data_IF_763186465198
#
_entry.id   IF_763186465198
#
_cell.length_a   1.000
_cell.length_b   1.000
_cell.length_c   1.000
_cell.angle_alpha   90.00
_cell.angle_beta   90.00
_cell.angle_gamma   90.00
#
_symmetry.space_group_name_H-M   'P 1'
#
loop_
_entity.id
_entity.type
_entity.pdbx_description
1 polymer ?
#
# COMPACT_ATOMS: atom_id res chain seq x y z
N UNK A 1 53.62 71.84 -23.91
CA UNK A 1 53.59 72.06 -22.25
C UNK A 1 52.20 72.40 -21.47
N UNK A 2 52.36 71.78 -20.21
CA UNK A 2 51.05 70.95 -20.01
C UNK A 2 49.58 70.81 -19.38
N UNK A 3 49.07 70.08 -19.58
CA UNK A 3 47.84 69.11 -18.96
C UNK A 3 46.98 68.61 -19.81
N UNK A 4 47.05 67.25 -20.10
CA UNK A 4 46.06 66.54 -19.25
C UNK A 4 46.28 64.96 -19.00
N UNK A 5 47.13 64.72 -17.73
CA UNK A 5 46.89 63.59 -17.31
C UNK A 5 46.28 62.52 -16.27
N UNK A 6 45.76 63.64 -15.71
CA UNK A 6 45.07 63.25 -14.36
C UNK A 6 43.62 63.18 -14.20
N UNK A 7 42.51 63.78 -14.94
CA UNK A 7 41.36 63.21 -15.09
C UNK A 7 40.24 62.12 -15.74
N UNK A 8 41.27 60.99 -16.17
CA UNK A 8 40.65 60.30 -16.65
C UNK A 8 41.31 58.85 -15.79
N UNK A 9 42.12 59.08 -14.78
CA UNK A 9 42.07 57.91 -13.69
C UNK A 9 41.55 57.88 -13.06
N UNK A 10 40.99 59.36 -12.43
CA UNK A 10 40.30 59.58 -11.37
C UNK A 10 38.69 59.03 -11.32
N UNK A 11 37.99 58.85 -12.75
CA UNK A 11 36.67 58.53 -13.11
C UNK A 11 36.48 56.88 -13.19
N UNK A 12 37.77 56.51 -13.31
CA UNK A 12 37.89 54.50 -13.28
C UNK A 12 38.29 54.00 -11.53
N UNK A 13 38.51 54.91 -10.73
CA UNK A 13 38.50 54.39 -9.50
C UNK A 13 37.30 54.78 -9.08
N UNK A 14 36.86 55.42 -8.68
CA UNK A 14 35.46 55.92 -8.27
C UNK A 14 34.14 54.77 -8.53
N UNK A 15 34.11 54.49 -9.94
CA UNK A 15 33.12 53.71 -10.20
C UNK A 15 33.64 51.88 -9.84
N UNK A 16 34.82 51.86 -9.17
CA UNK A 16 35.28 50.65 -8.64
C UNK A 16 34.96 50.76 -7.27
N UNK A 17 35.42 51.47 -6.97
CA UNK A 17 34.80 52.05 -5.23
C UNK A 17 33.27 51.59 -4.91
N UNK A 18 32.47 52.53 -5.87
CA UNK A 18 30.75 52.40 -5.53
C UNK A 18 30.32 51.24 -5.66
N UNK A 19 31.11 50.55 -7.02
CA UNK A 19 30.83 49.05 -6.84
C UNK A 19 31.01 48.01 -5.99
N UNK A 20 32.01 48.59 -5.36
CA UNK A 20 32.86 47.25 -3.88
C UNK A 20 31.50 47.24 -2.85
N UNK A 21 31.87 49.03 -2.60
CA UNK A 21 30.99 49.58 -1.34
C UNK A 21 29.71 48.78 -1.37
N UNK A 22 28.94 48.65 -2.64
CA UNK A 22 27.66 48.05 -2.54
C UNK A 22 27.63 46.51 -2.54
N UNK A 23 28.76 46.22 -3.06
CA UNK A 23 29.02 44.72 -3.43
C UNK A 23 29.04 44.41 -1.23
N UNK A 24 29.74 44.79 -0.62
CA UNK A 24 29.82 44.73 1.00
C UNK A 24 29.02 45.13 1.52
N UNK A 25 27.92 45.78 1.22
CA UNK A 25 26.46 46.41 1.69
C UNK A 25 25.45 45.08 1.23
N UNK A 26 24.99 44.55 0.40
CA UNK A 26 24.71 43.46 0.00
C UNK A 26 25.42 42.13 0.74
N UNK A 27 25.97 41.73 0.82
CA UNK A 27 26.94 40.73 1.93
C UNK A 27 26.66 40.61 3.12
N UNK A 28 26.93 41.81 3.62
CA UNK A 28 27.07 41.85 5.06
C UNK A 28 25.57 42.32 5.39
N UNK A 29 24.18 42.69 4.67
CA UNK A 29 23.15 42.67 4.91
C UNK A 29 22.24 41.02 4.43
N UNK A 30 23.19 40.38 3.53
CA UNK A 30 22.74 38.65 3.18
C UNK A 30 22.97 38.08 4.83
N UNK A 31 23.79 38.39 5.18
CA UNK A 31 24.50 37.34 6.55
C UNK A 31 23.93 37.57 7.72
N UNK A 32 23.54 38.98 8.04
CA UNK A 32 22.99 39.56 9.28
C UNK A 32 21.58 39.08 9.24
N UNK A 33 20.60 38.77 7.81
CA UNK A 33 19.26 37.95 7.94
C UNK A 33 19.80 36.53 7.79
N UNK A 34 20.55 35.89 7.81
CA UNK A 34 20.72 34.63 8.22
C UNK A 34 21.08 33.98 9.29
N UNK A 35 21.88 34.70 10.16
CA UNK A 35 22.15 34.16 11.77
C UNK A 35 20.76 34.60 12.32
N UNK A 36 20.38 36.02 12.28
CA UNK A 36 18.89 35.47 12.79
C UNK A 36 17.76 34.86 12.93
N UNK A 37 18.11 34.65 11.36
CA UNK A 37 16.58 33.14 11.37
C UNK A 37 17.63 32.10 11.62
N UNK A 38 18.54 31.54 11.64
CA UNK A 38 19.35 30.79 12.65
C UNK A 38 19.20 30.13 13.66
N UNK A 39 19.16 31.50 14.10
CA UNK A 39 18.88 31.68 16.45
C UNK A 39 17.57 31.61 16.80
N UNK A 40 16.71 32.17 15.64
CA UNK A 40 15.36 31.86 16.21
C UNK A 40 14.55 30.59 15.75
N UNK A 41 15.40 29.84 14.54
CA UNK A 41 15.13 28.64 14.97
C UNK A 41 15.74 27.29 15.59
N UNK A 42 16.53 28.12 16.25
CA UNK A 42 18.08 26.64 17.12
C UNK A 42 16.63 27.05 18.71
N UNK A 43 16.49 28.29 18.65
CA UNK A 43 15.41 28.65 19.97
C UNK A 43 13.84 27.83 19.75
N UNK A 44 13.27 27.76 18.63
CA UNK A 44 12.22 27.10 18.56
C UNK A 44 12.35 25.14 18.38
N UNK A 45 13.28 24.82 18.31
CA UNK A 45 13.66 23.17 18.49
C UNK A 45 14.30 23.23 19.54
N UNK A 46 14.32 24.31 20.59
CA UNK A 46 14.54 23.86 21.66
C UNK A 46 13.62 24.16 22.78
N UNK A 47 12.49 24.63 22.54
CA UNK A 47 11.03 24.25 23.12
C UNK A 47 10.17 23.76 22.82
N UNK A 48 9.94 22.89 21.98
CA UNK A 48 9.44 21.81 21.65
C UNK A 48 10.31 20.79 21.74
N UNK A 49 9.89 20.00 22.75
CA UNK A 49 10.78 18.18 22.87
C UNK A 49 9.63 17.80 21.71
N UNK A 50 10.28 17.48 20.78
CA UNK A 50 9.03 16.43 19.87
C UNK A 50 9.64 15.20 20.21
N UNK A 51 8.38 14.91 21.06
CA UNK A 51 8.13 13.46 21.46
C UNK A 51 7.69 13.04 20.29
N UNK A 52 8.49 12.36 19.85
CA UNK A 52 7.72 10.95 18.90
C UNK A 52 7.43 10.07 19.87
N UNK A 53 6.02 9.96 20.65
CA UNK A 53 6.12 8.88 21.26
C UNK A 53 5.82 7.76 20.15
N UNK A 54 6.54 6.58 20.04
CA UNK A 54 6.59 5.70 19.52
C UNK A 54 5.73 4.45 19.81
N UNK A 55 4.44 4.59 19.97
CA UNK A 55 3.64 3.77 20.81
C UNK A 55 2.25 3.60 20.26
N UNK A 56 2.54 4.92 18.63
CA UNK A 56 0.79 4.86 17.97
C UNK A 56 1.15 3.75 16.79
N UNK A 57 -0.17 2.86 16.36
CA UNK A 57 -0.05 2.24 15.09
C UNK A 57 -0.16 4.08 14.02
N UNK A 58 0.98 3.51 13.10
CA UNK A 58 0.35 4.48 11.95
C UNK A 58 -1.11 4.61 10.86
N UNK A 59 -1.54 4.95 11.00
CA UNK A 59 -2.70 5.11 10.29
C UNK A 59 -2.71 6.62 9.96
N UNK A 60 -3.63 6.60 8.91
CA UNK A 60 -4.06 8.02 8.58
C UNK A 60 -5.43 7.98 8.90
N UNK A 61 -6.12 9.53 9.42
CA UNK A 61 -7.27 9.60 10.41
C UNK A 61 -7.80 10.92 9.32
N UNK A 62 -8.71 10.65 8.68
CA UNK A 62 -9.76 12.02 7.93
C UNK A 62 -10.97 11.86 9.08
N UNK A 63 -11.52 13.15 9.85
CA UNK A 63 -12.71 12.97 10.80
C UNK A 63 -14.24 12.98 9.80
N UNK A 64 -15.08 12.34 10.00
CA UNK A 64 -16.52 11.99 9.71
C UNK A 64 -17.31 11.76 10.65
N UNK A 65 -18.12 12.37 10.35
CA UNK A 65 -19.48 11.27 11.11
C UNK A 65 -19.67 10.40 10.92
N UNK A 66 -19.65 9.28 9.53
CA UNK A 66 -19.31 8.18 9.01
C UNK A 66 -18.10 7.45 8.81
N UNK A 67 -17.54 6.91 9.13
CA UNK A 67 -15.93 6.21 8.75
C UNK A 67 -16.01 5.45 8.61
N UNK A 68 -14.93 5.57 7.77
CA UNK A 68 -14.95 4.15 6.56
C UNK A 68 -13.33 3.19 7.38
N UNK A 69 -12.96 2.26 7.34
CA UNK A 69 -11.82 1.73 7.49
C UNK A 69 -11.25 1.45 5.97
N UNK A 70 -9.71 1.56 5.76
CA UNK A 70 -9.33 1.37 4.51
C UNK A 70 -7.91 0.24 4.86
N UNK A 71 -7.54 -1.09 4.33
CA UNK A 71 -6.88 -1.30 4.37
C UNK A 71 -5.63 -1.69 3.05
N UNK A 72 -4.76 -1.32 2.97
CA UNK A 72 -3.72 -0.93 1.76
C UNK A 72 -2.42 -1.47 1.98
N UNK A 73 -2.01 -2.06 1.17
CA UNK A 73 -0.95 -2.65 0.91
C UNK A 73 0.17 -1.62 0.39
N UNK A 74 0.50 -1.01 1.35
CA UNK A 74 1.62 0.41 1.45
C UNK A 74 2.83 -0.06 1.11
N UNK A 75 3.20 -0.78 2.12
CA UNK A 75 4.18 -1.61 2.04
C UNK A 75 4.59 -2.91 1.38
N UNK A 76 5.61 -3.24 0.65
CA UNK A 76 5.79 -4.65 0.51
C UNK A 76 6.16 -5.92 1.85
N UNK A 77 6.00 -7.01 1.99
CA UNK A 77 6.81 -7.63 2.99
C UNK A 77 8.21 -7.51 3.66
N UNK A 78 8.04 -7.18 4.68
CA UNK A 78 9.65 -7.23 4.97
C UNK A 78 10.58 -8.36 5.37
N UNK A 79 11.76 -8.34 5.44
CA UNK A 79 13.00 -9.42 5.05
C UNK A 79 12.29 -10.66 6.58
N UNK A 80 12.48 -11.90 5.94
CA UNK A 80 11.79 -12.43 6.47
C UNK A 80 10.37 -12.92 7.39
N UNK A 81 9.99 -11.85 6.84
CA UNK A 81 8.10 -11.56 7.57
C UNK A 81 8.42 -10.76 8.60
N UNK A 82 9.57 -9.99 8.97
CA UNK A 82 9.33 -9.50 10.11
C UNK A 82 9.29 -7.68 9.68
N UNK A 83 8.14 -6.43 10.23
CA UNK A 83 7.85 -5.79 10.05
C UNK A 83 7.94 -5.48 8.47
N UNK A 84 7.18 -3.87 7.91
CA UNK A 84 7.24 -3.23 6.48
C UNK A 84 8.51 -3.42 5.73
N UNK A 85 8.29 -3.80 4.22
CA UNK A 85 9.56 -3.57 3.51
C UNK A 85 9.41 -2.50 2.62
N UNK A 86 9.85 -2.15 1.40
CA UNK A 86 9.65 -0.82 0.80
C UNK A 86 8.20 -0.63 0.50
N UNK A 87 8.00 1.00 0.21
CA UNK A 87 6.71 1.70 -0.05
C UNK A 87 6.72 1.28 -1.51
N UNK A 88 5.34 0.68 -1.70
CA UNK A 88 4.41 0.25 -3.06
C UNK A 88 3.58 1.49 -3.56
N UNK A 89 4.40 2.24 -4.37
CA UNK A 89 3.74 3.40 -4.96
C UNK A 89 2.67 3.35 -5.67
N UNK A 90 2.25 2.44 -6.75
CA UNK A 90 1.09 2.16 -7.42
C UNK A 90 0.13 1.30 -6.44
N UNK A 91 0.67 0.38 -6.19
CA UNK A 91 -0.58 -0.86 -5.67
C UNK A 91 -1.15 -0.46 -3.95
N UNK A 92 -0.01 0.18 -3.71
CA UNK A 92 -0.15 0.76 -2.41
C UNK A 92 -0.63 2.25 -1.98
N UNK A 93 0.52 3.08 -2.30
CA UNK A 93 0.06 4.77 -2.04
C UNK A 93 -0.94 5.63 -3.27
N UNK A 94 -1.16 5.02 -4.49
CA UNK A 94 -1.72 5.51 -5.26
C UNK A 94 -3.33 4.67 -4.89
N UNK A 95 -3.35 3.50 -4.59
CA UNK A 95 -4.90 3.11 -4.15
C UNK A 95 -5.09 4.08 -2.56
N UNK A 96 -4.00 3.78 -1.69
CA UNK A 96 -4.81 4.70 -0.83
C UNK A 96 -5.30 5.96 -1.16
N UNK A 97 -4.37 6.75 -1.74
CA UNK A 97 -5.06 8.03 -2.12
C UNK A 97 -6.16 8.21 -3.14
N UNK A 98 -6.75 7.09 -3.70
CA UNK A 98 -8.24 7.00 -5.08
C UNK A 98 -8.62 7.10 -3.78
N UNK A 99 -8.69 5.87 -2.55
CA UNK A 99 -9.76 6.05 -1.67
C UNK A 99 -9.71 7.55 -0.96
N UNK A 100 -8.79 8.50 -0.29
CA UNK A 100 -9.41 9.38 0.01
C UNK A 100 -10.07 10.65 -1.15
N UNK A 101 -9.09 10.51 -2.19
CA UNK A 101 -9.83 11.51 -3.21
C UNK A 101 -11.51 11.19 -3.47
N UNK A 102 -11.46 9.39 -3.40
CA UNK A 102 -13.25 9.25 -3.08
C UNK A 102 -14.18 10.04 -1.99
N UNK A 103 -13.36 9.80 -1.07
CA UNK A 103 -13.85 10.55 0.12
C UNK A 103 -14.42 11.62 -0.18
N UNK A 104 -13.08 12.59 -0.58
CA UNK A 104 -13.27 13.92 -0.60
C UNK A 104 -14.37 14.35 -1.60
N UNK A 105 -14.74 13.34 -2.41
CA UNK A 105 -15.28 13.53 -4.09
C UNK A 105 -16.82 13.40 -3.56
N UNK A 106 -16.97 12.15 -2.59
CA UNK A 106 -18.61 12.07 -1.97
C UNK A 106 -18.79 13.01 -1.06
N UNK A 107 -18.48 13.77 -0.35
CA UNK A 107 -18.64 14.93 0.36
C UNK A 107 -18.83 15.92 0.02
N UNK A 108 -18.09 16.21 -1.27
CA UNK A 108 -18.56 17.06 -2.08
C UNK A 108 -19.67 16.97 -2.75
N UNK A 109 -20.50 16.25 -3.07
CA UNK A 109 -21.71 15.27 -3.36
C UNK A 109 -22.95 15.25 -2.58
N UNK A 110 -23.75 16.47 -2.57
CA UNK A 110 -25.03 16.70 -2.06
C UNK A 110 -26.32 15.60 -2.37
N UNK A 111 -26.30 15.00 -3.54
CA UNK A 111 -27.02 14.06 -4.14
C UNK A 111 -26.43 12.79 -3.72
N UNK A 112 -25.66 12.32 -2.65
CA UNK A 112 -25.16 11.15 -2.30
C UNK A 112 -25.39 10.86 -0.85
N UNK A 113 -24.25 12.50 -0.16
CA UNK A 113 -24.98 12.23 1.29
C UNK A 113 -25.47 13.62 1.64
N UNK A 114 -26.31 14.29 1.61
CA UNK A 114 -27.17 15.13 2.20
C UNK A 114 -26.39 15.81 3.30
N UNK A 115 -26.67 14.73 4.39
CA UNK A 115 -26.62 15.44 5.86
C UNK A 115 -25.42 14.61 6.58
N UNK A 116 -24.59 14.03 5.89
CA UNK A 116 -23.59 13.27 6.41
C UNK A 116 -22.17 13.37 5.92
N UNK A 117 -20.95 13.67 6.35
CA UNK A 117 -19.84 13.44 5.90
C UNK A 117 -19.08 11.87 6.22
N UNK A 118 -18.56 11.86 5.26
CA UNK A 118 -17.63 10.50 5.24
C UNK A 118 -16.29 11.29 6.01
N UNK A 119 -15.73 10.13 6.81
CA UNK A 119 -14.34 9.79 7.23
C UNK A 119 -13.47 8.40 6.77
N UNK A 120 -11.99 8.80 6.83
CA UNK A 120 -11.13 7.44 6.87
C UNK A 120 -10.38 7.00 7.70
N UNK A 121 -10.20 5.79 8.08
CA UNK A 121 -9.38 5.24 8.68
C UNK A 121 -8.74 4.22 8.47
N UNK A 122 -7.36 4.71 7.65
CA UNK A 122 -6.81 3.91 6.88
C UNK A 122 -5.38 3.39 7.46
N UNK A 123 -5.30 2.06 7.04
CA UNK A 123 -3.83 1.09 7.75
C UNK A 123 -3.65 0.55 6.92
N UNK A 124 -1.91 0.06 7.14
CA UNK A 124 -1.24 -0.50 6.32
C UNK A 124 -0.97 -2.10 6.39
N UNK A 125 -1.43 -3.07 5.28
CA UNK A 125 -1.47 -4.51 5.95
C UNK A 125 0.45 -4.87 5.64
N UNK A 126 1.06 -3.85 5.04
CA UNK A 126 2.48 -4.59 4.68
C UNK A 126 2.79 -5.86 4.11
N UNK A 127 1.39 -6.19 2.88
CA UNK A 127 1.67 -7.32 2.18
C UNK A 127 1.75 -8.43 3.13
N UNK A 128 1.41 -8.42 4.54
CA UNK A 128 1.43 -9.34 5.51
C UNK A 128 -0.17 -9.71 5.96
N UNK A 129 -0.96 -11.14 6.22
CA UNK A 129 -1.94 -11.39 6.33
C UNK A 129 -1.77 -11.24 8.37
N UNK A 130 -1.14 -11.29 9.03
CA UNK A 130 -1.10 -11.61 9.98
C UNK A 130 -1.06 -10.18 10.73
N UNK A 131 0.20 -9.38 10.23
CA UNK A 131 0.41 -7.77 10.24
C UNK A 131 -1.16 -7.39 10.20
N UNK A 132 -1.60 -7.74 9.09
CA UNK A 132 -3.18 -6.74 8.68
C UNK A 132 -4.76 -7.37 9.42
N UNK A 133 -4.45 -8.65 10.55
CA UNK A 133 -4.98 -8.87 11.30
C UNK A 133 -4.94 -8.33 12.53
N UNK A 134 -3.36 -7.76 12.79
CA UNK A 134 -3.18 -6.56 13.79
C UNK A 134 -4.12 -5.67 13.20
N UNK A 135 -3.74 -5.00 12.63
CA UNK A 135 -4.58 -3.65 12.17
C UNK A 135 -6.04 -3.63 12.18
N UNK A 136 -6.43 -4.87 11.69
CA UNK A 136 -7.96 -4.92 11.72
C UNK A 136 -8.66 -4.95 13.04
N UNK A 137 -7.59 -4.95 14.02
CA UNK A 137 -8.04 -4.82 15.57
C UNK A 137 -8.38 -3.06 15.58
N UNK A 138 -8.06 -2.10 15.22
CA UNK A 138 -7.90 -0.92 15.22
C UNK A 138 -9.83 -0.90 15.39
N UNK A 139 -10.08 -1.32 14.00
CA UNK A 139 -11.28 -1.03 13.80
C UNK A 139 -12.74 -1.65 14.28
N UNK A 140 -11.92 -2.52 14.78
CA UNK A 140 -13.38 -3.16 16.18
C UNK A 140 -13.38 -2.46 17.37
N UNK A 141 -11.79 -1.97 18.18
CA UNK A 141 -12.10 -1.64 19.06
C UNK A 141 -12.65 -0.29 20.32
N UNK A 142 -13.54 0.41 18.88
CA UNK A 142 -14.59 1.13 19.15
C UNK A 142 -15.89 -0.20 19.58
N UNK A 143 -15.92 -1.22 18.83
CA UNK A 143 -17.26 -1.70 18.96
C UNK A 143 -17.15 -3.27 20.04
N UNK A 144 -15.99 -2.62 20.52
CA UNK A 144 -15.57 -3.94 21.60
C UNK A 144 -15.61 -3.44 22.99
N UNK A 145 -15.89 -2.00 23.31
CA UNK A 145 -16.26 -1.23 23.92
C UNK A 145 -17.55 -1.22 24.59
N UNK A 146 -17.84 -2.57 24.64
CA UNK A 146 -19.40 -2.84 25.06
C UNK A 146 -19.56 -2.65 26.62
N UNK A 147 -19.98 -1.18 27.38
CA UNK A 147 -19.71 -0.84 28.57
C UNK A 147 -18.49 -1.18 29.49
N UNK A 148 -18.15 -0.58 30.28
CA UNK A 148 -18.46 -0.24 31.66
C UNK A 148 -17.11 0.97 32.54
N UNK A 149 -17.65 2.19 32.38
CA UNK A 149 -16.85 2.64 34.09
C UNK A 149 -15.43 2.09 33.84
N UNK A 150 -14.71 3.25 32.50
CA UNK A 150 -13.08 3.17 33.38
C UNK A 150 -12.90 4.48 33.65
N UNK A 151 -13.00 4.46 35.08
CA UNK A 151 -12.28 5.78 35.75
C UNK A 151 -10.74 5.98 35.34
N UNK A 152 -10.78 6.99 34.68
CA UNK A 152 -8.72 7.42 35.07
C UNK A 152 -9.04 7.60 36.41
N UNK A 153 -7.31 7.70 36.73
CA UNK A 153 -7.16 7.74 37.96
C UNK A 153 -7.28 9.07 38.85
N UNK A 154 -7.88 9.79 38.12
CA UNK A 154 -8.39 10.92 38.39
C UNK A 154 -10.52 10.54 39.18
N UNK A 155 -10.97 9.86 38.92
CA UNK A 155 -11.85 9.96 38.79
C UNK A 155 -12.68 10.54 37.48
N UNK A 156 -12.11 10.46 36.66
CA UNK A 156 -13.08 11.21 35.28
C UNK A 156 -13.55 10.06 34.66
N UNK A 157 -14.86 9.89 33.84
CA UNK A 157 -14.77 8.85 33.05
C UNK A 157 -14.15 8.99 31.79
N UNK A 158 -13.58 7.88 31.48
CA UNK A 158 -12.49 7.74 30.29
C UNK A 158 -13.44 7.82 28.69
N UNK A 159 -13.78 9.22 28.69
CA UNK A 159 -14.19 9.55 26.98
C UNK A 159 -13.45 8.90 26.05
N UNK A 160 -13.58 7.77 25.77
CA UNK A 160 -13.39 7.00 25.01
C UNK A 160 -14.33 7.27 23.56
N UNK A 161 -13.77 8.01 22.26
CA UNK A 161 -15.02 8.66 21.09
C UNK A 161 -15.13 6.93 20.66
N UNK A 162 -16.58 5.80 20.93
CA UNK A 162 -16.36 5.48 20.28
C UNK A 162 -17.01 5.32 18.94
N UNK A 163 -15.80 5.59 17.81
CA UNK A 163 -15.50 5.29 16.59
C UNK A 163 -15.30 4.33 15.64
N UNK A 164 -16.01 2.99 16.08
CA UNK A 164 -16.02 1.67 15.11
C UNK A 164 -16.39 2.27 13.75
N UNK A 165 -15.72 1.49 12.46
CA UNK A 165 -15.94 1.79 11.43
C UNK A 165 -16.83 1.23 10.89
N UNK A 166 -17.69 2.27 9.88
CA UNK A 166 -18.78 1.33 9.22
C UNK A 166 -18.89 0.85 8.56
N UNK A 167 -17.99 0.16 7.72
CA UNK A 167 -17.14 -0.76 6.50
C UNK A 167 -15.78 -0.61 6.72
N UNK A 168 -15.41 -1.89 6.33
CA UNK A 168 -13.67 -1.72 5.17
C UNK A 168 -13.36 -1.55 4.06
N UNK A 169 -12.66 -1.26 3.36
CA UNK A 169 -12.74 -1.13 2.33
C UNK A 169 -11.01 -1.92 1.79
N UNK A 170 -11.11 -2.47 1.46
CA UNK A 170 -10.00 -3.79 0.82
C UNK A 170 -10.72 -5.15 1.56
N UNK A 171 -9.41 -5.74 2.00
CA UNK A 171 -7.56 -5.57 1.75
C UNK A 171 -7.77 -6.18 0.50
N UNK A 172 -6.44 -5.87 -0.53
CA UNK A 172 -5.53 -6.13 -1.63
C UNK A 172 -5.40 -7.67 -2.24
N UNK A 173 -4.90 -8.15 -1.14
CA UNK A 173 -4.29 -9.64 -1.43
C UNK A 173 -5.45 -10.45 -0.87
N UNK A 174 -6.20 -11.41 -1.74
CA UNK A 174 -6.84 -12.87 -1.20
C UNK A 174 -6.54 -13.28 0.16
N UNK A 175 -5.35 -13.51 0.82
CA UNK A 175 -5.12 -14.07 1.46
C UNK A 175 -5.51 -13.11 2.54
N UNK A 176 -5.08 -12.20 2.99
CA UNK A 176 -5.25 -10.68 3.73
C UNK A 176 -7.17 -10.76 3.65
N UNK A 177 -7.37 -10.98 2.66
CA UNK A 177 -8.65 -10.63 2.52
C UNK A 177 -9.64 -11.78 3.74
N UNK A 178 -8.87 -13.13 3.27
CA UNK A 178 -9.70 -13.52 3.85
C UNK A 178 -9.65 -13.90 5.75
N UNK A 179 -8.47 -13.55 6.24
CA UNK A 179 -8.21 -13.26 7.72
C UNK A 179 -8.93 -12.17 7.80
N UNK A 180 -9.34 -11.21 7.14
CA UNK A 180 -9.81 -10.19 8.09
C UNK A 180 -11.39 -10.09 7.54
N UNK A 181 -11.81 -10.52 6.74
CA UNK A 181 -12.79 -11.18 6.68
C UNK A 181 -13.64 -11.87 7.93
N UNK A 182 -12.73 -12.82 8.08
CA UNK A 182 -13.24 -13.83 8.56
C UNK A 182 -13.07 -13.29 10.33
N UNK A 183 -12.77 -12.03 10.63
CA UNK A 183 -12.91 -11.44 11.85
C UNK A 183 -13.73 -10.14 11.87
N UNK A 184 -13.60 -9.40 10.84
CA UNK A 184 -14.74 -8.47 10.70
C UNK A 184 -16.75 -9.10 10.88
N UNK A 185 -16.62 -10.18 10.39
CA UNK A 185 -17.62 -10.78 10.39
C UNK A 185 -18.23 -11.43 11.64
N UNK A 186 -17.37 -11.16 12.86
CA UNK A 186 -17.77 -11.68 13.71
C UNK A 186 -18.45 -10.31 14.83
N UNK A 187 -18.19 -8.93 14.16
CA UNK A 187 -18.28 -7.81 14.39
C UNK A 187 -19.79 -7.15 13.63
N UNK A 188 -20.17 -8.31 12.56
CA UNK A 188 -20.73 -7.63 11.81
C UNK A 188 -20.86 -6.50 10.81
N UNK A 189 -18.86 -5.98 10.65
CA UNK A 189 -18.54 -4.99 9.64
C UNK A 189 -18.69 -5.82 8.36
N UNK A 190 -19.13 -4.48 7.64
CA UNK A 190 -19.08 -5.07 5.88
C UNK A 190 -17.67 -4.65 5.64
N UNK A 191 -17.12 -5.65 4.76
CA UNK A 191 -15.96 -5.15 3.75
C UNK A 191 -16.09 -5.43 2.77
N UNK A 192 -15.57 -4.66 1.72
CA UNK A 192 -15.68 -4.35 0.72
C UNK A 192 -14.17 -4.37 -0.24
N UNK A 193 -13.57 -5.40 -0.77
CA UNK A 193 -12.64 -5.71 -1.37
C UNK A 193 -12.62 -4.82 -3.23
N UNK A 194 -11.42 -3.98 -3.21
CA UNK A 194 -10.96 -3.66 -4.50
C UNK A 194 -10.31 -4.51 -5.45
N UNK A 195 -9.49 -5.42 -4.67
CA UNK A 195 -8.71 -5.86 -5.50
C UNK A 195 -8.51 -7.92 -5.16
N UNK A 196 -8.91 -8.24 -3.85
CA UNK A 196 -8.80 -9.82 -4.12
C UNK A 196 -10.20 -10.47 -4.87
N UNK A 197 -9.32 -11.47 -6.00
CA UNK A 197 -10.08 -12.01 -6.71
C UNK A 197 -10.03 -13.47 -6.17
N UNK A 198 -9.58 -14.20 -5.37
CA UNK A 198 -9.88 -16.02 -4.51
C UNK A 198 -11.36 -15.95 -4.72
N UNK A 199 -10.99 -17.31 -5.06
CA UNK A 199 -12.58 -18.06 -5.26
C UNK A 199 -13.49 -18.21 -4.23
N UNK A 200 -12.51 -18.72 -3.64
CA UNK A 200 -13.24 -18.70 -2.16
C UNK A 200 -13.79 -17.22 -1.37
N UNK A 201 -14.01 -16.45 -1.76
CA UNK A 201 -14.27 -15.35 -1.13
C UNK A 201 -15.87 -15.14 -1.78
N UNK A 202 -16.21 -16.26 -2.44
CA UNK A 202 -17.70 -16.13 -2.84
C UNK A 202 -18.80 -17.13 -2.16
N UNK A 203 -17.47 -17.47 -1.31
CA UNK A 203 -18.52 -18.46 -0.58
C UNK A 203 -19.69 -18.06 0.75
N UNK A 204 -20.55 -17.67 0.10
CA UNK A 204 -21.72 -16.21 1.03
C UNK A 204 -21.66 -17.07 2.75
N UNK A 205 -21.85 -18.37 2.99
CA UNK A 205 -21.88 -19.37 4.06
C UNK A 205 -20.76 -19.16 5.19
N UNK A 206 -19.74 -18.83 4.24
CA UNK A 206 -18.17 -18.31 5.04
C UNK A 206 -18.06 -16.90 5.70
N UNK A 207 -18.54 -16.34 4.83
CA UNK A 207 -18.02 -14.79 4.12
C UNK A 207 -19.16 -13.93 3.88
N UNK A 208 -20.20 -13.95 4.82
CA UNK A 208 -21.43 -13.24 4.93
C UNK A 208 -21.07 -11.89 4.60
N UNK A 209 -20.36 -10.90 5.05
CA UNK A 209 -20.23 -9.62 5.33
C UNK A 209 -19.11 -9.49 4.17
N UNK A 210 -18.20 -10.56 3.23
CA UNK A 210 -17.74 -9.85 2.67
C UNK A 210 -18.15 -9.82 1.07
N UNK A 211 -17.51 -8.29 0.42
CA UNK A 211 -17.85 -8.56 -0.66
C UNK A 211 -16.53 -7.64 -1.84
N UNK A 212 -16.44 -7.69 -3.07
CA UNK A 212 -15.89 -6.87 -3.82
C UNK A 212 -16.32 -6.77 -5.23
N UNK A 213 -15.40 -5.56 -5.97
CA UNK A 213 -15.48 -4.90 -7.53
C UNK A 213 -15.03 -5.29 -8.55
N UNK A 214 -13.96 -6.76 -7.67
CA UNK A 214 -13.59 -6.97 -9.28
C UNK A 214 -14.29 -8.82 -9.53
N UNK A 215 -13.82 -8.96 -9.98
CA UNK A 215 -14.71 -10.56 -10.03
C UNK A 215 -13.67 -11.50 -9.66
N UNK A 216 -14.15 -12.89 -9.04
CA UNK A 216 -13.98 -14.20 -9.38
C UNK A 216 -12.15 -14.47 -9.64
N UNK A 217 -11.26 -15.29 -9.13
CA UNK A 217 -10.43 -15.97 -10.63
C UNK A 217 -10.93 -17.34 -11.46
N UNK A 218 -12.11 -18.32 -11.07
CA UNK A 218 -12.61 -18.85 -11.68
C UNK A 218 -12.78 -18.63 -13.24
N UNK A 219 -13.41 -17.30 -13.22
CA UNK A 219 -13.46 -16.83 -14.67
C UNK A 219 -12.37 -16.84 -15.44
N UNK A 220 -11.26 -15.98 -14.91
CA UNK A 220 -9.81 -15.53 -15.11
C UNK A 220 -9.41 -16.78 -15.52
N UNK A 221 -9.79 -18.01 -15.04
CA UNK A 221 -8.64 -19.51 -15.08
C UNK A 221 -9.49 -19.80 -16.56
N UNK A 222 -10.58 -20.21 -16.58
CA UNK A 222 -11.64 -20.95 -17.81
C UNK A 222 -11.03 -19.85 -18.80
N UNK A 223 -11.13 -18.55 -18.75
CA UNK A 223 -10.56 -17.89 -20.08
C UNK A 223 -9.30 -18.21 -20.25
N UNK A 224 -8.04 -18.40 -19.38
CA UNK A 224 -6.95 -18.57 -19.88
C UNK A 224 -6.95 -20.35 -20.06
N UNK A 225 -7.68 -21.01 -19.77
CA UNK A 225 -7.80 -22.86 -20.18
C UNK A 225 -8.42 -22.10 -22.16
N UNK A 226 -9.07 -21.50 -22.50
CA UNK A 226 -9.28 -21.35 -23.72
C UNK A 226 -8.41 -20.69 -24.56
N UNK A 227 -7.83 -19.76 -24.22
CA UNK A 227 -6.72 -19.03 -24.71
C UNK A 227 -5.71 -20.09 -25.45
N UNK A 228 -5.11 -21.43 -24.22
CA UNK A 228 -4.36 -22.47 -24.78
C UNK A 228 -5.00 -23.21 -25.79
N UNK A 229 -6.51 -23.52 -25.60
CA UNK A 229 -6.85 -24.09 -26.31
C UNK A 229 -6.55 -23.80 -27.69
N UNK A 230 -7.37 -22.31 -28.48
CA UNK A 230 -7.58 -21.85 -29.09
C UNK A 230 -5.60 -21.95 -29.74
N UNK A 231 -4.44 -21.59 -28.70
CA UNK A 231 -3.16 -21.65 -29.04
C UNK A 231 -2.64 -23.45 -29.31
N UNK A 232 -3.67 -24.36 -30.04
CA UNK A 232 -3.53 -25.54 -29.66
C UNK A 232 -2.63 -26.59 -29.14
N UNK A 233 -2.05 -26.01 -27.79
CA UNK A 233 -1.43 -26.29 -26.61
C UNK A 233 -2.23 -27.32 -25.95
N UNK A 234 -1.37 -28.71 -26.02
CA UNK A 234 -2.19 -29.72 -25.18
C UNK A 234 -0.90 -30.15 -24.06
N UNK A 235 0.05 -29.03 -23.77
CA UNK A 235 0.60 -29.45 -22.77
C UNK A 235 1.14 -27.90 -22.22
N UNK A 236 1.15 -27.66 -20.72
CA UNK A 236 2.07 -26.25 -20.28
C UNK A 236 2.40 -26.84 -18.84
N UNK A 237 3.19 -26.25 -18.80
CA UNK A 237 3.71 -25.95 -17.33
C UNK A 237 2.88 -24.92 -16.34
N UNK A 238 2.67 -24.90 -14.92
CA UNK A 238 2.32 -24.61 -14.02
C UNK A 238 2.59 -23.83 -12.76
N UNK A 239 2.88 -22.67 -12.75
CA UNK A 239 3.27 -22.18 -11.20
C UNK A 239 2.62 -21.53 -11.00
N UNK A 240 2.66 -21.43 -9.15
CA UNK A 240 1.10 -20.99 -8.52
C UNK A 240 1.88 -20.61 -7.34
N UNK A 241 1.49 -19.43 -6.39
CA UNK A 241 1.81 -18.43 -4.95
C UNK A 241 1.12 -19.75 -4.34
N UNK A 242 1.91 -19.83 -2.69
CA UNK A 242 1.69 -20.66 -1.90
C UNK A 242 0.51 -19.55 -1.23
N UNK A 243 -0.51 -20.03 -0.93
CA UNK A 243 -1.69 -19.52 -0.06
C UNK A 243 -2.68 -19.30 -1.13
N UNK A 244 -3.74 -18.53 -0.48
CA UNK A 244 -5.38 -18.79 -1.38
C UNK A 244 -5.38 -18.62 -2.64
N UNK A 245 -5.27 -17.10 -2.99
CA UNK A 245 -4.68 -17.01 -4.66
C UNK A 245 -4.24 -17.73 -5.75
N UNK A 246 -2.93 -17.81 -5.56
CA UNK A 246 -1.94 -18.70 -6.12
C UNK A 246 -2.70 -20.40 -6.33
N UNK A 247 -3.08 -20.58 -5.28
CA UNK A 247 -3.31 -22.60 -5.45
C UNK A 247 -4.86 -22.44 -6.00
N UNK A 248 -5.73 -22.11 -5.67
CA UNK A 248 -6.83 -21.64 -5.57
C UNK A 248 -7.02 -21.60 -7.19
N UNK A 249 -6.73 -20.13 -7.68
CA UNK A 249 -6.65 -19.46 -8.81
C UNK A 249 -6.03 -21.22 -10.07
N UNK A 250 -5.03 -21.74 -9.31
CA UNK A 250 -4.20 -22.46 -10.28
C UNK A 250 -4.98 -23.92 -10.15
N UNK A 251 -5.85 -24.15 -8.96
CA UNK A 251 -7.11 -25.40 -9.20
C UNK A 251 -7.87 -25.18 -10.13
N UNK A 252 -9.14 -23.85 -10.27
CA UNK A 252 -9.42 -23.49 -11.16
C UNK A 252 -9.24 -23.64 -12.24
N UNK A 253 -8.27 -23.28 -12.99
CA UNK A 253 -7.81 -23.20 -13.89
C UNK A 253 -7.23 -25.01 -14.23
N UNK A 254 -6.67 -25.61 -13.48
CA UNK A 254 -6.42 -27.03 -13.77
C UNK A 254 -7.98 -27.60 -13.96
N UNK A 255 -8.97 -27.19 -13.15
CA UNK A 255 -10.60 -28.20 -13.75
C UNK A 255 -10.94 -27.19 -15.09
N UNK A 256 -10.54 -26.24 -15.51
CA UNK A 256 -11.38 -25.52 -17.10
C UNK A 256 -10.11 -26.32 -17.96
N UNK A 257 -8.63 -26.58 -17.30
CA UNK A 257 -7.89 -27.37 -19.08
C UNK A 257 -8.23 -28.55 -18.95
N UNK A 258 -8.65 -29.15 -17.53
CA UNK A 258 -8.82 -30.84 -18.29
C UNK A 258 -9.62 -31.17 -18.60
N UNK A 259 -11.04 -30.25 -18.43
CA UNK A 259 -12.23 -30.23 -19.77
C UNK A 259 -11.63 -30.09 -21.13
N UNK A 260 -11.01 -28.71 -21.30
CA UNK A 260 -10.75 -28.86 -23.26
C UNK A 260 -9.26 -29.41 -23.32
N UNK A 261 -8.93 -30.68 -22.58
CA UNK A 261 -8.08 -31.97 -22.96
C UNK A 261 -6.68 -31.19 -22.86
N UNK A 262 -6.08 -30.15 -21.90
CA UNK A 262 -5.13 -29.69 -21.95
C UNK A 262 -4.34 -30.61 -20.38
N UNK A 263 -3.14 -30.39 -20.34
CA UNK A 263 -1.99 -31.46 -19.44
C UNK A 263 -1.71 -30.42 -18.97
N UNK A 264 -0.78 -30.51 -17.30
CA UNK A 264 0.33 -29.67 -17.00
C UNK A 264 0.81 -30.46 -16.82
N UNK A 265 2.25 -30.12 -17.46
CA UNK A 265 3.35 -31.28 -17.14
C UNK A 265 3.81 -31.13 -16.35
N UNK A 266 4.10 -32.65 -15.19
CA UNK A 266 4.47 -32.71 -13.95
C UNK A 266 2.82 -32.02 -12.94
N UNK A 267 4.00 -31.46 -11.93
CA UNK A 267 3.26 -30.95 -10.46
C UNK A 267 3.11 -29.80 -10.87
N UNK A 268 1.86 -29.16 -10.43
CA UNK A 268 2.32 -27.59 -10.06
C UNK A 268 3.24 -27.12 -9.07
N UNK A 269 4.04 -25.94 -9.89
CA UNK A 269 5.70 -25.46 -9.06
C UNK A 269 4.65 -24.84 -7.83
N UNK A 270 4.94 -24.97 -6.61
CA UNK A 270 4.13 -24.20 -5.34
C UNK A 270 5.33 -23.35 -5.52
N UNK A 271 5.56 -21.92 -5.56
CA UNK A 271 6.58 -20.95 -5.23
C UNK A 271 5.96 -20.00 -3.97
N UNK A 272 7.13 -19.44 -3.13
CA UNK A 272 6.88 -18.84 -1.69
C UNK A 272 7.38 -17.88 -1.76
N UNK A 273 6.88 -16.37 -1.48
CA UNK A 273 7.66 -14.89 -0.92
C UNK A 273 8.92 -15.39 -0.42
N UNK A 274 9.39 -16.54 0.44
CA UNK A 274 10.68 -16.50 0.92
C UNK A 274 11.93 -17.30 -0.04
N UNK A 275 11.09 -17.17 -1.17
CA UNK A 275 12.22 -17.80 -2.59
C UNK A 275 13.19 -16.82 -3.13
N UNK A 276 14.40 -17.62 -3.33
CA UNK A 276 16.05 -16.44 -3.67
C UNK A 276 15.84 -16.97 -5.38
N UNK A 277 17.00 -16.88 -6.02
CA UNK A 277 16.61 -16.52 -7.34
C UNK A 277 17.80 -17.77 -7.27
N UNK A 278 18.24 -18.36 -6.39
CA UNK A 278 18.70 -20.02 -7.06
C UNK A 278 17.42 -21.13 -7.08
N UNK A 279 16.50 -20.89 -6.12
CA UNK A 279 15.60 -21.28 -6.12
C UNK A 279 14.52 -21.50 -7.49
N UNK A 280 14.55 -20.14 -8.25
CA UNK A 280 13.76 -19.72 -9.50
C UNK A 280 14.79 -20.71 -10.50
N UNK A 281 16.29 -20.06 -10.36
CA UNK A 281 17.02 -21.03 -11.47
C UNK A 281 16.67 -22.57 -11.01
N UNK A 282 16.44 -22.87 -10.48
CA UNK A 282 16.38 -24.72 -9.89
C UNK A 282 15.09 -24.33 -10.83
N UNK A 283 13.92 -23.90 -10.78
CA UNK A 283 12.71 -24.03 -10.91
C UNK A 283 12.67 -23.92 -13.18
N UNK A 284 13.21 -23.19 -13.35
CA UNK A 284 13.59 -22.80 -15.04
C UNK A 284 13.92 -24.24 -15.59
N UNK A 285 14.94 -24.53 -14.71
CA UNK A 285 16.16 -25.52 -15.22
C UNK A 285 15.19 -27.32 -15.23
N UNK A 286 14.58 -27.28 -14.29
CA UNK A 286 13.39 -28.40 -14.47
C UNK A 286 12.37 -28.52 -15.16
N UNK A 287 11.71 -26.80 -15.36
CA UNK A 287 10.93 -26.80 -16.60
C UNK A 287 11.65 -27.14 -17.90
N UNK A 288 12.64 -26.68 -18.39
CA UNK A 288 13.58 -26.63 -19.02
C UNK A 288 13.87 -27.99 -19.84
N UNK A 289 14.24 -28.87 -18.78
CA UNK A 289 14.81 -30.21 -18.71
C UNK A 289 13.57 -31.20 -19.92
N UNK A 290 11.87 -31.09 -19.76
CA UNK A 290 10.98 -31.88 -20.11
C UNK A 290 10.65 -31.40 -21.53
N UNK A 291 11.09 -30.46 -21.89
CA UNK A 291 10.84 -30.13 -23.13
C UNK A 291 9.12 -30.58 -24.13
N UNK A 292 8.34 -30.88 -23.00
CA UNK A 292 6.97 -31.60 -23.40
C UNK A 292 6.31 -30.36 -23.05
N UNK A 293 6.29 -29.10 -22.54
CA UNK A 293 5.46 -27.99 -22.19
C UNK A 293 5.25 -27.04 -23.20
N UNK A 294 4.50 -26.04 -24.07
CA UNK A 294 4.54 -25.06 -24.91
C UNK A 294 4.75 -23.66 -24.48
N UNK A 295 4.27 -23.79 -23.23
CA UNK A 295 4.22 -22.61 -22.24
C UNK A 295 3.75 -22.74 -20.79
N UNK A 296 3.92 -21.58 -20.02
CA UNK A 296 4.09 -21.57 -18.48
C UNK A 296 2.59 -21.13 -18.22
N UNK A 297 1.68 -21.29 -17.67
CA UNK A 297 0.85 -20.37 -17.01
C UNK A 297 1.25 -20.26 -15.77
N UNK A 298 0.71 -19.39 -14.93
CA UNK A 298 1.15 -18.67 -13.37
C UNK A 298 0.07 -17.89 -12.99
N UNK A 299 -0.40 -18.54 -11.78
CA UNK A 299 -1.45 -17.81 -10.44
C UNK A 299 -0.31 -17.11 -9.69
N UNK A 300 0.41 -15.93 -9.67
CA UNK A 300 1.38 -14.99 -8.93
C UNK A 300 1.00 -13.83 -8.46
N UNK A 301 1.11 -13.45 -7.13
CA UNK A 301 1.31 -12.34 -6.53
C UNK A 301 2.55 -11.64 -7.05
N UNK A 302 2.24 -10.28 -7.50
CA UNK A 302 3.29 -9.21 -8.00
C UNK A 302 4.61 -9.33 -7.46
N UNK A 303 4.47 -8.96 -6.11
CA UNK A 303 5.58 -9.34 -5.31
C UNK A 303 6.46 -10.58 -5.64
N UNK A 304 6.01 -11.23 -5.99
CA UNK A 304 6.70 -12.81 -6.49
C UNK A 304 7.58 -12.19 -7.86
N UNK A 305 6.54 -11.65 -8.91
CA UNK A 305 6.63 -10.92 -9.73
C UNK A 305 8.29 -10.40 -10.26
N UNK A 306 8.18 -9.33 -9.57
CA UNK A 306 8.87 -8.42 -9.03
C UNK A 306 10.22 -8.93 -9.46
N UNK A 307 10.59 -9.69 -7.72
CA UNK A 307 11.98 -10.46 -7.93
C UNK A 307 12.36 -11.10 -9.32
N UNK A 308 12.05 -11.24 -10.56
CA UNK A 308 12.40 -11.06 -11.54
C UNK A 308 13.21 -10.11 -12.62
N UNK A 309 12.42 -9.03 -12.15
CA UNK A 309 12.37 -7.81 -13.36
C UNK A 309 13.77 -7.28 -12.48
N UNK A 310 14.16 -7.08 -11.47
CA UNK A 310 15.77 -6.63 -10.86
C UNK A 310 16.98 -7.18 -11.99
N UNK A 311 17.37 -8.10 -12.52
CA UNK A 311 18.36 -8.65 -13.82
C UNK A 311 17.81 -8.39 -14.92
N UNK A 312 18.07 -6.82 -15.24
CA UNK A 312 18.89 -6.23 -16.59
C UNK A 312 19.39 -4.98 -16.40
#
# INVERSE_FOLDING_TARGET
MPMWPRALVYTKELKKEEKQTIKEKRINQQSFHTEILLSSFLLFLSTFPIYVNGSGVRQVLVPGQIVLGGLFPIHEAGRNGTGCGRIKAEQGLQRMAAMLYAVEDINRRREILPAASIGAQILDTCSVDSYALEQTLEFIRGAMSHGSEVECLDGSQATYKKQAVAAVIGAASSQVSVMVASMLQLFKIPQVSYSSTGAELSEKSRFVYFSRVVPPDNLQATVMAKVIKELEWTYVHAIADTGSYGERGMDSFRAAATELGICIDGDVHKISRRWNEKNFKDLIWRMYRTQKARGVVMFVDEDNLKKRSGAS
#
